data_IF_376154359981
#
_entry.id   IF_376154359981
#
_cell.length_a   1.000
_cell.length_b   1.000
_cell.length_c   1.000
_cell.angle_alpha   90.00
_cell.angle_beta   90.00
_cell.angle_gamma   90.00
#
_symmetry.space_group_name_H-M   'P 1'
#
loop_
_entity.id
_entity.type
_entity.pdbx_description
1 polymer ?
#
# COMPACT_ATOMS: atom_id res chain seq x y z
N UNK A 1 -22.45 -7.11 -15.27
CA UNK A 1 -21.55 -5.53 -14.98
C UNK A 1 -20.23 -5.98 -14.78
N UNK A 2 -20.02 -4.75 -15.34
CA UNK A 2 -18.40 -4.38 -14.40
C UNK A 2 -17.88 -4.47 -13.20
N UNK A 3 -16.95 -4.82 -12.85
CA UNK A 3 -16.18 -5.05 -11.73
C UNK A 3 -15.41 -4.47 -11.10
N UNK A 4 -14.84 -4.08 -10.65
CA UNK A 4 -13.06 -3.92 -9.87
C UNK A 4 -13.01 -5.04 -9.10
N UNK A 5 -11.70 -5.00 -8.26
CA UNK A 5 -11.42 -6.24 -7.71
C UNK A 5 -10.59 -5.18 -6.59
N UNK A 6 -10.50 -5.24 -5.28
CA UNK A 6 -10.22 -5.33 -3.90
C UNK A 6 -9.96 -6.03 -3.05
N UNK A 7 -9.24 -5.74 -1.76
CA UNK A 7 -9.17 -6.55 -0.92
C UNK A 7 -9.43 -5.96 0.58
N UNK A 8 -9.91 -6.40 1.63
CA UNK A 8 -9.73 -5.65 3.30
C UNK A 8 -8.76 -6.66 3.99
N UNK A 9 -7.98 -6.11 4.93
CA UNK A 9 -6.85 -6.73 5.58
C UNK A 9 -6.63 -5.75 7.06
N UNK A 10 -6.00 -7.01 7.82
CA UNK A 10 -6.09 -6.28 9.03
C UNK A 10 -4.03 -7.06 9.52
N UNK A 11 -4.01 -7.19 10.75
CA UNK A 11 -2.86 -7.77 11.29
C UNK A 11 -2.89 -8.93 10.76
N UNK A 12 -4.08 -9.88 11.11
CA UNK A 12 -3.69 -10.74 10.41
C UNK A 12 -3.40 -11.24 9.15
N UNK A 13 -3.60 -10.77 8.64
CA UNK A 13 -2.59 -10.77 7.14
C UNK A 13 -1.48 -10.81 7.30
N UNK A 14 -0.67 -10.51 7.95
CA UNK A 14 0.68 -10.35 8.27
C UNK A 14 1.09 -9.22 7.10
N UNK A 15 2.99 -9.41 7.04
CA UNK A 15 3.79 -8.34 6.29
C UNK A 15 3.19 -8.72 5.04
N UNK A 16 2.01 -7.70 4.17
CA UNK A 16 2.09 -7.44 2.86
C UNK A 16 2.75 -6.87 2.16
N UNK A 17 3.26 -7.19 0.79
CA UNK A 17 3.87 -6.79 0.03
C UNK A 17 2.65 -5.92 -1.16
N UNK A 18 2.53 -4.94 -1.30
CA UNK A 18 1.63 -4.25 -2.18
C UNK A 18 1.82 -4.36 -3.36
N UNK A 19 2.74 -3.85 -3.47
CA UNK A 19 3.49 -3.79 -4.95
C UNK A 19 3.00 -5.05 -5.66
N UNK A 20 3.40 -5.99 -5.08
CA UNK A 20 2.34 -7.32 -5.65
C UNK A 20 1.05 -7.41 -5.94
N UNK A 21 0.16 -7.37 -4.78
CA UNK A 21 -1.58 -6.56 -5.26
C UNK A 21 -1.80 -6.08 -6.19
N UNK A 22 -1.04 -5.03 -6.17
CA UNK A 22 -1.72 -4.05 -7.25
C UNK A 22 -0.94 -4.38 -8.63
N UNK A 23 0.17 -5.24 -9.04
CA UNK A 23 0.57 -5.93 -10.04
C UNK A 23 -0.28 -7.18 -10.22
N UNK A 24 -0.92 -7.63 -9.43
CA UNK A 24 -2.20 -8.62 -9.63
C UNK A 24 -3.41 -7.90 -10.25
N UNK A 25 -3.36 -6.69 -9.81
CA UNK A 25 -4.89 -6.08 -10.63
C UNK A 25 -6.16 -5.56 -9.64
N UNK A 26 -5.49 -6.02 -8.48
CA UNK A 26 -6.50 -5.42 -7.37
C UNK A 26 -6.40 -3.44 -7.42
N UNK A 27 -7.27 -2.92 -7.21
CA UNK A 27 -7.39 -1.63 -7.21
C UNK A 27 -7.99 -0.72 -5.75
N UNK A 28 -8.17 -1.18 -4.72
CA UNK A 28 -8.76 -0.73 -3.78
C UNK A 28 -7.98 -1.86 -2.71
N UNK A 29 -8.35 -1.29 -1.35
CA UNK A 29 -7.62 -1.81 -0.38
C UNK A 29 -8.55 -1.44 1.05
N UNK A 30 -9.07 -1.53 1.87
CA UNK A 30 -9.48 -1.27 3.35
C UNK A 30 -8.87 -1.83 4.17
N UNK A 31 -8.36 -0.81 5.26
CA UNK A 31 -7.39 -1.83 6.01
C UNK A 31 -7.90 -1.40 7.42
N UNK A 32 -8.34 -2.36 8.41
CA UNK A 32 -8.26 -2.23 9.78
C UNK A 32 -7.49 -1.05 10.32
N UNK A 33 -8.46 -0.29 11.30
CA UNK A 33 -7.85 0.98 11.62
C UNK A 33 -8.01 0.67 13.38
N UNK A 34 -9.17 0.50 13.41
CA UNK A 34 -10.11 0.27 15.31
C UNK A 34 -10.97 -0.74 14.94
N UNK A 35 -10.83 -1.59 16.07
CA UNK A 35 -11.94 -2.41 16.92
C UNK A 35 -12.60 -1.30 18.06
N UNK A 36 -13.60 -1.09 18.26
CA UNK A 36 -14.02 -0.27 19.72
C UNK A 36 -13.36 0.78 20.24
N UNK A 37 -13.11 1.11 21.49
CA UNK A 37 -12.56 2.27 21.91
C UNK A 37 -10.93 1.65 22.21
N UNK A 38 -10.55 0.99 23.09
CA UNK A 38 -9.79 0.26 23.94
C UNK A 38 -8.50 0.41 22.88
N UNK A 39 -7.62 0.40 23.69
CA UNK A 39 -5.73 0.59 23.27
C UNK A 39 -5.48 -0.72 22.12
N UNK A 40 -6.08 -1.80 22.97
CA UNK A 40 -5.87 -3.04 22.31
C UNK A 40 -6.52 -3.26 20.75
N UNK A 41 -7.76 -2.37 20.44
CA UNK A 41 -8.20 -2.67 19.09
C UNK A 41 -7.84 -1.81 18.06
N UNK A 42 -6.46 -0.72 18.54
CA UNK A 42 -5.78 -0.21 17.37
C UNK A 42 -5.29 -1.14 16.45
N UNK A 43 -5.67 -1.82 15.32
CA UNK A 43 -4.34 -2.72 14.12
C UNK A 43 -2.86 -2.44 14.17
N UNK A 44 -2.31 -3.24 15.11
CA UNK A 44 -1.02 -2.72 14.89
C UNK A 44 -0.17 -2.79 13.22
N UNK A 45 -0.79 -2.80 12.41
CA UNK A 45 -0.20 -2.94 11.26
C UNK A 45 -1.25 -1.80 9.91
N UNK A 46 -2.22 -0.96 11.00
CA UNK A 46 -2.72 -0.56 10.22
C UNK A 46 -2.11 1.08 9.80
N UNK A 47 -0.80 1.66 10.24
CA UNK A 47 -0.07 2.65 9.31
C UNK A 47 0.74 1.77 8.67
N UNK A 48 1.60 0.76 8.59
CA UNK A 48 2.07 0.32 7.89
C UNK A 48 1.13 -0.49 6.23
N UNK A 49 0.14 -0.97 6.20
CA UNK A 49 -1.03 -1.74 4.93
C UNK A 49 -1.32 0.35 4.51
N UNK A 50 -2.00 0.87 4.93
CA UNK A 50 -2.56 2.04 4.50
C UNK A 50 -1.50 2.77 3.69
N UNK A 51 -0.25 3.10 4.37
CA UNK A 51 0.92 3.95 3.31
C UNK A 51 1.25 2.96 2.58
N UNK A 52 1.21 1.65 2.63
CA UNK A 52 2.06 0.77 1.85
C UNK A 52 1.40 0.24 0.81
N UNK A 53 0.03 0.26 0.94
CA UNK A 53 -1.15 0.13 -0.35
C UNK A 53 -1.33 1.23 -1.01
N UNK A 54 -1.13 2.79 -0.57
CA UNK A 54 -1.20 3.66 -1.23
C UNK A 54 -0.09 4.19 -2.02
N UNK A 55 1.48 3.64 -1.36
CA UNK A 55 2.55 4.25 -2.13
C UNK A 55 2.54 2.90 -3.59
N UNK A 56 1.41 2.06 -3.29
CA UNK A 56 1.63 0.77 -4.22
C UNK A 56 0.49 1.04 -5.25
N UNK A 57 -0.22 2.40 -5.28
CA UNK A 57 -0.94 2.83 -6.35
C UNK A 57 -2.51 2.61 -5.72
N UNK A 58 -3.10 1.89 -5.08
CA UNK A 58 -4.23 1.67 -4.46
C UNK A 58 -4.86 2.34 -4.18
N UNK A 59 -6.04 2.53 -4.40
CA UNK A 59 -7.28 3.54 -3.51
C UNK A 59 -7.34 2.96 -1.99
N UNK A 60 -7.48 3.47 -0.67
CA UNK A 60 -7.20 3.05 0.49
C UNK A 60 -8.32 3.97 1.25
N UNK A 61 -8.86 3.25 1.71
CA UNK A 61 -9.68 3.51 3.15
C UNK A 61 -9.46 2.60 4.52
N UNK A 62 -9.78 3.31 5.44
CA UNK A 62 -9.55 2.46 6.74
C UNK A 62 -11.35 1.90 7.26
N UNK A 63 -11.20 0.82 8.08
CA UNK A 63 -12.26 0.56 8.91
C UNK A 63 -12.30 0.30 10.07
N UNK A 64 -13.58 0.47 10.93
CA UNK A 64 -13.49 0.53 12.45
C UNK A 64 -15.10 -0.65 12.35
N UNK A 65 -14.62 -1.37 13.22
CA UNK A 65 -15.50 -2.44 13.87
C UNK A 65 -16.24 -1.65 15.08
N UNK A 66 -17.24 -1.01 14.80
CA UNK A 66 -18.21 -0.64 15.65
C UNK A 66 -18.96 -1.90 16.85
N UNK A 67 -18.30 -1.57 18.21
CA UNK A 67 -18.39 -2.53 19.10
C UNK A 67 -19.69 -1.56 20.26
N UNK A 68 -20.92 -1.63 19.99
CA UNK A 68 -22.40 -1.41 20.32
C UNK A 68 -21.89 -0.75 22.07
N UNK A 69 -21.06 -2.07 22.98
CA UNK A 69 -21.18 -1.63 24.44
C UNK A 69 -20.49 -0.20 24.90
N UNK A 70 -19.29 0.38 23.94
CA UNK A 70 -19.13 1.61 23.92
C UNK A 70 -19.73 3.19 23.32
N UNK A 71 -19.28 3.86 23.51
CA UNK A 71 -20.26 5.28 23.53
C UNK A 71 -19.64 5.60 21.66
N UNK A 72 -20.10 6.13 20.63
CA UNK A 72 -19.91 6.60 19.25
C UNK A 72 -18.69 7.33 18.93
N UNK A 73 -18.78 8.75 20.67
CA UNK A 73 -17.80 9.23 20.31
C UNK A 73 -16.79 8.65 21.00
N UNK A 74 -16.07 7.92 21.62
CA UNK A 74 -15.04 7.09 22.08
C UNK A 74 -14.51 6.41 21.08
N UNK A 75 -15.09 5.45 20.42
CA UNK A 75 -15.11 4.88 18.99
C UNK A 75 -14.37 5.89 18.05
N UNK A 76 -14.76 6.86 17.77
CA UNK A 76 -14.58 7.60 16.76
C UNK A 76 -13.61 8.27 17.24
N UNK A 77 -13.62 9.20 18.31
CA UNK A 77 -12.05 9.82 18.93
C UNK A 77 -10.87 8.74 18.62
N UNK A 78 -11.09 7.50 19.24
CA UNK A 78 -10.26 6.23 19.19
C UNK A 78 -9.87 5.80 17.20
N UNK A 79 -10.57 6.48 16.50
CA UNK A 79 -10.55 5.94 15.00
C UNK A 79 -9.76 7.16 13.92
N UNK A 80 -10.16 8.37 14.44
CA UNK A 80 -9.49 9.88 14.15
C UNK A 80 -8.04 9.91 14.53
N UNK A 81 -8.03 9.61 16.28
CA UNK A 81 -6.61 9.22 16.25
C UNK A 81 -5.60 8.22 15.56
N UNK A 82 -5.88 7.14 15.21
CA UNK A 82 -5.33 6.07 14.50
C UNK A 82 -5.06 6.84 13.13
N UNK A 83 -5.82 7.45 12.27
CA UNK A 83 -5.56 7.92 11.43
C UNK A 83 -3.97 8.99 11.33
N UNK A 84 -4.48 9.38 12.25
CA UNK A 84 -3.10 10.32 12.56
C UNK A 84 -2.78 11.19 11.51
N UNK A 85 -3.64 12.38 10.60
CA UNK A 85 -3.66 12.93 9.21
C UNK A 85 -3.55 12.08 8.26
N UNK A 86 -4.00 10.58 8.35
CA UNK A 86 -4.23 10.13 7.02
C UNK A 86 -5.21 10.16 6.47
N UNK A 87 -5.50 10.94 5.09
CA UNK A 87 -6.96 10.82 4.46
C UNK A 87 -6.89 9.72 3.73
N UNK A 88 -7.90 8.91 3.94
CA UNK A 88 -8.24 8.16 2.96
C UNK A 88 -9.12 8.40 1.74
N UNK A 89 -8.34 7.52 0.42
CA UNK A 89 -8.74 8.16 -0.50
C UNK A 89 -10.55 7.55 -1.14
N UNK A 90 -11.03 6.36 -0.69
CA UNK A 90 -12.59 6.15 -0.17
C UNK A 90 -13.33 6.69 1.02
N UNK A 91 -14.12 6.46 1.39
CA UNK A 91 -15.29 6.74 2.57
C UNK A 91 -14.56 5.81 3.25
N UNK A 92 -14.47 6.33 4.65
CA UNK A 92 -13.89 5.57 5.71
C UNK A 92 -15.44 4.09 6.07
N UNK A 93 -15.10 3.27 6.52
CA UNK A 93 -16.18 2.20 6.74
C UNK A 93 -16.31 1.67 8.42
N UNK A 94 -17.67 1.82 8.39
CA UNK A 94 -17.97 1.40 9.59
C UNK A 94 -18.79 -0.36 9.64
N UNK A 95 -17.83 -0.89 9.75
CA UNK A 95 -18.14 -2.55 10.14
C UNK A 95 -19.13 -2.48 11.36
N UNK A 96 -19.81 -3.01 11.02
CA UNK A 96 -21.38 -3.24 11.64
C UNK A 96 -21.85 -4.93 11.66
N UNK A 97 -20.85 -5.52 12.44
CA UNK A 97 -20.96 -7.26 12.85
C UNK A 97 -21.24 -8.03 13.92
N UNK A 98 -21.49 -6.96 15.05
CA UNK A 98 -21.30 -7.41 16.35
C UNK A 98 -22.37 -6.68 17.53
N UNK A 99 -22.46 -7.45 18.02
CA UNK A 99 -23.69 -7.12 19.30
C UNK A 99 -23.23 -6.46 20.50
N UNK A 100 -22.22 -7.12 20.96
CA UNK A 100 -21.72 -7.24 22.23
C UNK A 100 -22.36 -7.49 23.34
N UNK A 101 -23.17 -9.13 22.95
CA UNK A 101 -24.09 -9.39 23.96
C UNK A 101 -25.44 -8.14 24.35
N UNK A 102 -25.15 -7.37 23.45
CA UNK A 102 -26.71 -5.89 23.92
C UNK A 102 -28.06 -6.85 22.89
N UNK A 103 -29.00 -7.27 23.91
CA UNK A 103 -30.25 -7.46 22.96
C UNK A 103 -31.30 -6.66 22.62
N UNK A 104 -30.79 -5.25 23.02
CA UNK A 104 -31.72 -4.37 22.87
C UNK A 104 -31.38 -3.27 21.69
N UNK A 105 -31.80 -3.85 19.90
CA UNK A 105 -31.71 -3.07 18.97
C UNK A 105 -31.62 -1.52 18.88
N UNK A 106 -32.26 -1.15 20.04
CA UNK A 106 -32.67 0.19 19.76
C UNK A 106 -31.53 0.89 20.28
N UNK A 107 -30.48 0.21 20.98
CA UNK A 107 -29.07 0.50 21.83
C UNK A 107 -27.91 0.31 20.44
N UNK A 108 -28.08 -0.71 20.10
CA UNK A 108 -26.86 -1.15 18.28
C UNK A 108 -27.35 0.05 17.48
N UNK A 109 -28.91 0.04 17.06
CA UNK A 109 -29.02 1.07 16.48
C UNK A 109 -28.92 2.43 16.15
N UNK A 110 -29.13 2.86 17.42
CA UNK A 110 -28.29 4.37 18.29
C UNK A 110 -26.87 4.35 18.20
N UNK A 111 -26.06 3.31 18.53
CA UNK A 111 -24.45 3.63 18.21
C UNK A 111 -24.29 3.75 16.87
N UNK A 112 -24.79 2.53 15.99
CA UNK A 112 -24.43 2.62 14.72
C UNK A 112 -24.40 4.03 14.05
N UNK A 113 -25.70 4.41 14.06
CA UNK A 113 -26.35 5.83 13.62
C UNK A 113 -24.95 6.97 14.08
N UNK A 114 -24.94 7.39 15.27
CA UNK A 114 -23.87 7.91 15.93
C UNK A 114 -22.68 8.22 15.70
N UNK A 115 -22.29 6.78 15.12
CA UNK A 115 -21.02 6.50 14.71
C UNK A 115 -20.62 7.14 12.92
N UNK A 116 -21.86 6.66 12.56
CA UNK A 116 -22.11 6.70 11.20
C UNK A 116 -21.79 8.73 11.11
N UNK A 117 -22.73 9.42 11.65
CA UNK A 117 -22.78 10.95 12.07
C UNK A 117 -21.32 11.54 12.40
N UNK A 118 -21.05 11.04 13.55
CA UNK A 118 -19.62 11.45 13.68
C UNK A 118 -18.49 11.68 12.60
N UNK A 119 -18.56 10.80 11.97
CA UNK A 119 -17.72 9.75 11.12
C UNK A 119 -18.01 11.28 9.73
N UNK A 120 -18.53 11.57 9.46
CA UNK A 120 -19.47 11.86 8.07
C UNK A 120 -19.45 13.45 8.39
N UNK A 121 -19.28 14.01 9.57
CA UNK A 121 -19.44 15.38 10.44
C UNK A 121 -17.46 15.91 10.37
N UNK A 122 -16.45 14.38 11.03
CA UNK A 122 -15.39 14.87 10.57
C UNK A 122 -14.51 14.53 9.27
N UNK A 123 -15.05 13.46 8.38
CA UNK A 123 -14.79 13.31 7.23
C UNK A 123 -15.01 14.20 6.25
N UNK A 124 -16.23 14.51 6.46
CA UNK A 124 -16.86 15.44 5.38
C UNK A 124 -17.70 14.69 4.00
N UNK A 125 -17.72 13.24 4.19
CA UNK A 125 -18.32 12.20 3.35
C UNK A 125 -19.16 11.61 4.18
N UNK A 126 -20.25 10.63 4.31
CA UNK A 126 -20.51 9.98 4.41
C UNK A 126 -19.78 8.65 4.55
N UNK A 127 -19.85 7.54 5.42
CA UNK A 127 -19.40 6.40 5.78
C UNK A 127 -19.98 5.11 5.06
N UNK A 128 -19.24 4.10 4.29
CA UNK A 128 -20.17 2.95 4.22
C UNK A 128 -20.06 2.41 5.20
N UNK A 129 -21.43 1.76 5.15
CA UNK A 129 -21.80 0.74 6.20
C UNK A 129 -21.29 -1.10 5.24
N UNK A 130 -20.48 -1.68 6.37
CA UNK A 130 -20.24 -3.27 6.01
C UNK A 130 -20.80 -3.65 7.02
N UNK A 131 -21.99 -4.76 6.65
CA UNK A 131 -22.12 -6.07 7.38
C UNK A 131 -22.49 -6.96 6.15
N UNK A 132 -23.38 -8.43 7.10
CA UNK A 132 -23.80 -8.94 6.81
C UNK A 132 -25.65 -8.90 6.90
N UNK A 133 -26.50 -9.44 5.78
CA UNK A 133 -27.74 -9.54 5.52
C UNK A 133 -28.24 -9.88 6.89
N UNK A 134 -28.59 -10.99 7.33
CA UNK A 134 -28.44 -11.60 8.18
C UNK A 134 -28.44 -10.73 9.54
N UNK A 135 -27.10 -10.13 9.70
CA UNK A 135 -27.12 -9.25 11.23
C UNK A 135 -27.29 -8.20 11.11
N UNK A 136 -27.86 -7.53 10.34
CA UNK A 136 -28.61 -5.93 9.72
C UNK A 136 -29.93 -6.17 9.98
N UNK A 137 -30.58 -7.70 9.49
CA UNK A 137 -31.81 -8.06 9.58
C UNK A 137 -32.10 -8.12 10.82
N UNK A 138 -31.25 -8.80 11.69
CA UNK A 138 -31.93 -9.16 12.95
C UNK A 138 -30.99 -8.16 13.82
N UNK A 139 -30.34 -7.36 13.45
CA UNK A 139 -29.86 -6.33 15.35
C UNK A 139 -30.37 -5.22 14.88
N UNK A 140 -30.23 -4.67 13.70
CA UNK A 140 -30.25 -3.01 13.59
C UNK A 140 -32.15 -2.47 13.26
N UNK A 141 -32.40 -1.57 14.08
CA UNK A 141 -33.91 -1.24 13.86
C UNK A 141 -33.72 -0.54 12.12
N UNK A 142 -35.28 -0.99 11.28
CA UNK A 142 -35.68 -0.27 10.35
C UNK A 142 -35.63 1.39 10.55
N UNK A 143 -34.79 1.99 9.65
CA UNK A 143 -34.90 3.58 9.83
C UNK A 143 -34.76 4.04 8.33
N UNK A 144 -35.70 5.28 7.82
CA UNK A 144 -35.40 6.09 6.31
C UNK A 144 -34.02 6.37 6.31
N UNK A 145 -33.57 6.65 6.80
CA UNK A 145 -32.08 7.18 6.51
C UNK A 145 -30.76 6.52 6.70
N UNK A 146 -30.99 5.14 6.41
CA UNK A 146 -30.18 4.09 6.77
C UNK A 146 -29.75 3.80 4.99
N UNK A 147 -30.63 4.03 3.86
CA UNK A 147 -30.08 4.37 2.32
C UNK A 147 -29.14 5.30 1.74
N UNK A 148 -29.16 6.38 3.13
CA UNK A 148 -28.01 7.23 2.77
C UNK A 148 -26.78 6.81 2.62
N UNK A 149 -26.42 5.90 3.14
CA UNK A 149 -25.18 5.27 3.57
C UNK A 149 -24.96 3.75 2.38
N UNK A 150 -24.07 4.08 1.25
CA UNK A 150 -23.30 3.08 0.50
C UNK A 150 -23.23 1.56 0.85
N UNK A 151 -23.50 0.68 0.85
CA UNK A 151 -22.88 -0.78 1.65
C UNK A 151 -22.25 -1.35 0.75
N UNK A 152 -21.24 -2.01 2.05
CA UNK A 152 -20.33 -3.27 1.63
C UNK A 152 -21.21 -4.26 2.35
N UNK A 153 -21.71 -5.18 1.38
CA UNK A 153 -22.17 -6.78 1.86
C UNK A 153 -21.11 -7.50 1.93
N UNK A 154 -21.18 -8.06 2.91
CA UNK A 154 -20.50 -9.57 3.28
C UNK A 154 -21.70 -10.87 2.65
N UNK A 155 -21.28 -11.89 1.57
CA UNK A 155 -22.15 -12.17 1.55
C UNK A 155 -21.21 -13.67 0.49
N UNK A 156 -21.01 -14.79 1.01
CA UNK A 156 -19.57 -15.43 0.32
C UNK A 156 -20.52 -17.00 -0.45
N UNK A 157 -19.94 -17.18 -1.56
CA UNK A 157 -20.24 -18.61 -2.18
C UNK A 157 -21.44 -18.37 -3.22
N UNK A 158 -22.08 -16.86 -3.41
CA UNK A 158 -23.26 -16.42 -4.57
C UNK A 158 -22.36 -15.82 -5.44
N UNK A 159 -23.60 -15.79 -6.65
CA UNK A 159 -23.11 -15.21 -7.64
C UNK A 159 -23.69 -13.44 -7.76
N UNK A 160 -24.78 -13.62 -6.68
CA UNK A 160 -25.84 -12.44 -6.59
C UNK A 160 -25.50 -12.00 -5.20
N UNK A 161 -25.11 -11.13 -4.17
CA UNK A 161 -25.22 -10.81 -2.94
C UNK A 161 -26.56 -10.43 -2.88
N UNK A 162 -27.25 -11.00 -1.12
CA UNK A 162 -28.27 -11.17 -0.24
C UNK A 162 -28.50 -9.38 -0.13
N UNK A 163 -28.94 -8.74 0.23
CA UNK A 163 -29.17 -7.32 0.55
C UNK A 163 -29.76 -7.37 1.59
N UNK A 164 -29.58 -6.51 2.85
CA UNK A 164 -30.23 -6.13 4.11
C UNK A 164 -31.27 -5.73 3.45
N UNK A 165 -32.87 -5.19 4.10
CA UNK A 165 -34.29 -4.83 3.80
C UNK A 165 -34.29 -3.17 3.56
N UNK A 166 -33.19 -2.66 4.08
CA UNK A 166 -32.87 -1.28 3.96
C UNK A 166 -32.60 -0.93 2.35
N UNK A 167 -31.73 -1.38 2.02
CA UNK A 167 -30.77 -0.87 0.51
C UNK A 167 -31.38 -2.20 -0.60
N UNK A 168 -31.02 -1.26 -1.62
CA UNK A 168 -31.39 -1.88 -3.50
C UNK A 168 -30.53 -2.35 -4.00
N UNK A 169 -29.19 -1.50 -3.57
CA UNK A 169 -27.84 -1.87 -4.42
C UNK A 169 -26.97 -2.26 -3.51
N UNK A 170 -26.03 -2.62 -3.80
CA UNK A 170 -24.72 -2.64 -2.79
C UNK A 170 -23.53 -1.59 -3.65
N UNK A 171 -22.33 -0.81 -3.09
CA UNK A 171 -20.87 -0.54 -3.58
C UNK A 171 -20.16 -1.39 -3.46
N UNK A 172 -20.11 -2.18 -2.36
CA UNK A 172 -18.86 -2.47 -2.61
C UNK A 172 -19.85 -4.68 -1.58
N UNK A 173 -18.95 -5.38 -2.62
CA UNK A 173 -19.33 -7.16 -1.95
C UNK A 173 -17.84 -7.31 -1.69
N UNK A 174 -17.83 -7.94 -0.23
CA UNK A 174 -17.00 -9.16 0.02
C UNK A 174 -17.31 -10.27 -0.50
N UNK A 175 -17.13 -11.14 -1.19
CA UNK A 175 -17.28 -12.34 -2.10
C UNK A 175 -16.62 -13.49 -1.06
N UNK A 176 -15.22 -13.52 -0.48
CA UNK A 176 -14.88 -14.75 0.08
C UNK A 176 -14.15 -14.04 1.00
N UNK A 177 -13.63 -14.98 2.49
CA UNK A 177 -13.08 -14.95 3.39
C UNK A 177 -11.58 -15.55 3.05
N UNK A 178 -11.48 -16.31 2.41
CA UNK A 178 -10.60 -17.36 1.92
C UNK A 178 -9.69 -17.09 0.68
N UNK A 179 -9.39 -16.16 0.32
CA UNK A 179 -8.76 -15.46 -1.22
C UNK A 179 -7.23 -16.00 -0.66
N UNK A 180 -6.71 -16.31 -1.74
CA UNK A 180 -5.31 -16.15 -1.99
C UNK A 180 -4.87 -15.34 -3.08
N UNK A 181 -3.74 -13.74 -2.29
CA UNK A 181 -3.97 -12.88 -3.56
C UNK A 181 -1.96 -12.68 -3.40
N UNK A 182 -1.53 -12.73 -4.46
CA UNK A 182 0.12 -12.00 -4.43
C UNK A 182 0.40 -11.12 -3.98
N UNK A 183 1.52 -11.52 -2.95
CA UNK A 183 2.24 -10.43 -1.95
C UNK A 183 1.39 -10.52 -0.60
N UNK A 184 -0.12 -11.66 -0.58
CA UNK A 184 -0.58 -11.14 1.11
C UNK A 184 0.01 -12.80 1.47
N UNK A 185 0.80 -13.23 2.14
CA UNK A 185 1.27 -14.53 2.88
C UNK A 185 -0.23 -15.34 3.18
N UNK A 186 -0.94 -14.72 3.86
CA UNK A 186 -2.20 -15.22 4.86
C UNK A 186 -2.95 -16.06 3.57
N UNK A 187 -3.07 -17.39 4.32
CA UNK A 187 -4.38 -17.76 3.04
C UNK A 187 -5.60 -17.44 3.39
N UNK A 188 -5.50 -16.85 4.27
CA UNK A 188 -7.43 -15.89 4.42
C UNK A 188 -6.87 -14.34 3.85
N UNK A 189 -7.46 -14.60 3.16
CA UNK A 189 -7.48 -12.63 2.22
C UNK A 189 -8.88 -12.43 1.77
N UNK A 190 -9.52 -11.39 2.45
CA UNK A 190 -10.74 -11.05 2.22
C UNK A 190 -10.99 -10.56 0.83
N UNK A 191 -11.72 -11.20 -0.14
CA UNK A 191 -11.66 -10.45 -1.39
C UNK A 191 -12.99 -9.80 -1.40
N UNK A 192 -12.96 -8.46 -2.12
CA UNK A 192 -13.92 -7.77 -2.65
C UNK A 192 -14.48 -7.55 -4.06
N UNK A 193 -15.18 -6.61 -4.62
CA UNK A 193 -15.64 -6.17 -5.57
C UNK A 193 -16.27 -4.82 -5.66
N UNK A 194 -15.53 -4.04 -5.93
CA UNK A 194 -16.53 -2.42 -6.58
C UNK A 194 -17.90 -2.70 -7.57
N UNK A 195 -19.31 -2.10 -7.30
CA UNK A 195 -19.72 -2.22 -8.23
C UNK A 195 -19.62 -1.30 -9.39
N UNK A 196 -19.03 -1.73 -10.33
CA UNK A 196 -18.79 -0.58 -11.48
C UNK A 196 -17.16 -0.42 -12.29
N UNK A 197 -16.66 -0.17 -13.41
CA UNK A 197 -15.90 0.23 -13.95
C UNK A 197 -15.00 0.93 -13.21
N UNK A 198 -13.57 1.02 -13.15
CA UNK A 198 -12.50 1.19 -12.63
C UNK A 198 -12.66 3.49 -13.02
N UNK A 199 -12.80 3.68 -13.86
CA UNK A 199 -13.05 4.62 -14.45
C UNK A 199 -14.22 5.30 -12.74
N UNK A 200 -15.01 4.58 -12.55
CA UNK A 200 -16.45 4.78 -11.23
C UNK A 200 -15.77 4.56 -10.35
N UNK A 201 -15.30 3.90 -9.83
CA UNK A 201 -13.91 3.71 -8.65
C UNK A 201 -13.21 5.08 -8.50
N UNK A 202 -12.38 5.56 -9.66
CA UNK A 202 -11.85 6.57 -9.21
C UNK A 202 -12.84 7.80 -9.17
N UNK A 203 -13.41 8.28 -9.94
CA UNK A 203 -14.98 9.15 -9.55
C UNK A 203 -15.08 9.11 -8.36
N UNK A 204 -15.73 8.13 -7.63
CA UNK A 204 -16.29 7.90 -6.58
C UNK A 204 -15.38 7.67 -5.45
N UNK A 205 -13.75 7.98 -5.44
CA UNK A 205 -12.97 8.34 -4.87
C UNK A 205 -12.56 9.51 -4.84
N UNK A 206 -12.94 10.64 -5.55
CA UNK A 206 -12.55 11.58 -6.32
C UNK A 206 -10.69 11.61 -6.61
N UNK A 207 -10.78 10.37 -6.69
CA UNK A 207 -9.54 10.55 -7.29
C UNK A 207 -8.79 10.52 -9.27
N UNK A 208 -7.71 11.12 -9.18
CA UNK A 208 -7.36 10.77 -10.61
C UNK A 208 -6.37 9.22 -10.77
N UNK A 209 -6.59 8.68 -11.90
CA UNK A 209 -5.93 7.85 -12.14
C UNK A 209 -4.83 7.47 -11.62
N UNK A 210 -4.54 6.45 -10.65
CA UNK A 210 -2.84 6.37 -10.07
C UNK A 210 -1.94 6.68 -12.12
N UNK A 211 -1.21 7.66 -11.68
CA UNK A 211 -0.37 7.59 -12.80
C UNK A 211 0.62 6.41 -12.47
N UNK A 212 1.02 5.70 -13.60
CA UNK A 212 2.31 4.29 -12.84
C UNK A 212 2.84 5.08 -12.06
N UNK A 213 3.01 4.40 -11.08
CA UNK A 213 4.02 5.18 -9.41
C UNK A 213 5.06 3.92 -10.10
N UNK A 214 5.81 4.58 -11.84
CA UNK A 214 6.78 4.13 -11.94
C UNK A 214 8.25 3.17 -11.04
N UNK A 215 8.07 1.96 -10.76
CA UNK A 215 9.40 2.02 -9.77
C UNK A 215 10.32 2.16 -10.49
N UNK A 216 11.57 2.37 -9.33
CA UNK A 216 13.03 2.45 -10.28
C UNK A 216 13.11 1.40 -11.40
N UNK A 217 13.20 2.25 -12.42
CA UNK A 217 13.74 1.21 -13.85
C UNK A 217 15.14 1.40 -14.65
N UNK A 218 15.59 0.15 -14.43
CA UNK A 218 16.85 0.70 -15.31
C UNK A 218 16.86 -0.12 -16.82
N UNK A 219 17.49 0.43 -17.46
CA UNK A 219 17.33 0.20 -19.39
C UNK A 219 18.46 -0.62 -19.34
N UNK A 220 18.67 -1.81 -20.11
CA UNK A 220 19.76 -2.65 -20.37
C UNK A 220 20.34 -1.86 -21.43
N UNK A 221 21.67 -1.86 -21.35
CA UNK A 221 22.64 -0.73 -22.06
C UNK A 221 23.69 -1.78 -23.31
N UNK A 222 23.75 -3.34 -22.35
CA UNK A 222 24.83 -3.92 -22.95
C UNK A 222 23.47 -4.91 -23.68
N UNK A 223 25.02 -5.61 -24.74
CA UNK A 223 23.89 -6.50 -25.89
C UNK A 223 23.31 -7.33 -24.93
N UNK A 224 24.14 -8.34 -23.84
CA UNK A 224 23.44 -9.23 -23.43
C UNK A 224 23.74 -8.85 -21.64
N UNK A 225 22.66 -9.28 -20.87
CA UNK A 225 23.19 -8.94 -19.61
C UNK A 225 22.23 -10.35 -18.87
N UNK A 226 23.53 -11.45 -18.42
CA UNK A 226 22.90 -12.37 -17.61
C UNK A 226 22.05 -11.95 -16.27
N UNK A 227 21.06 -12.65 -15.81
CA UNK A 227 19.91 -13.08 -15.11
C UNK A 227 20.37 -13.99 -13.82
N UNK A 228 21.23 -13.74 -12.40
CA UNK A 228 21.54 -14.91 -11.87
C UNK A 228 20.61 -14.91 -10.53
N UNK A 229 20.64 -16.05 -10.15
CA UNK A 229 19.71 -16.68 -9.14
C UNK A 229 20.48 -15.60 -7.72
N UNK A 230 21.12 -15.26 -7.81
CA UNK A 230 21.47 -13.94 -6.37
C UNK A 230 22.99 -13.03 -6.83
N UNK A 231 23.10 -12.05 -5.95
CA UNK A 231 23.84 -11.08 -5.93
C UNK A 231 25.17 -11.10 -6.56
N UNK A 232 25.77 -11.95 -7.66
CA UNK A 232 27.01 -11.84 -7.84
C UNK A 232 27.38 -12.53 -9.12
N UNK A 233 28.26 -13.01 -9.40
CA UNK A 233 29.12 -13.31 -10.38
C UNK A 233 29.03 -14.85 -10.20
N UNK A 234 29.21 -15.30 -9.24
CA UNK A 234 29.20 -17.32 -9.05
C UNK A 234 27.74 -17.25 -8.96
N UNK A 235 26.65 -16.53 -8.83
CA UNK A 235 25.76 -17.64 -8.94
C UNK A 235 24.97 -18.20 -9.89
N UNK A 236 24.36 -18.74 -9.96
CA UNK A 236 23.96 -19.57 -10.96
C UNK A 236 23.33 -18.34 -12.32
N UNK A 237 23.35 -18.66 -13.38
CA UNK A 237 23.00 -18.00 -14.56
C UNK A 237 21.90 -18.82 -15.13
N UNK A 238 20.52 -18.27 -14.84
CA UNK A 238 19.20 -18.51 -14.63
C UNK A 238 18.02 -17.51 -16.27
N UNK A 239 19.44 -17.09 -16.58
CA UNK A 239 19.01 -16.40 -18.23
C UNK A 239 19.40 -14.95 -18.10
N UNK A 240 18.60 -14.56 -19.62
CA UNK A 240 19.45 -12.71 -20.27
C UNK A 240 18.08 -11.67 -20.39
N UNK A 241 18.97 -10.87 -20.36
CA UNK A 241 18.51 -9.48 -20.80
C UNK A 241 19.15 -8.87 -21.85
N UNK A 242 18.35 -8.68 -22.90
CA UNK A 242 18.72 -7.74 -24.11
C UNK A 242 19.48 -6.72 -24.42
N UNK A 243 19.72 -5.90 -24.75
CA UNK A 243 19.89 -4.27 -24.66
C UNK A 243 18.74 -4.27 -25.13
N UNK A 244 18.28 -2.78 -24.45
CA UNK A 244 16.77 -2.18 -24.18
C UNK A 244 16.19 -2.58 -23.62
N UNK A 245 16.19 -3.54 -22.94
CA UNK A 245 15.20 -4.46 -22.03
C UNK A 245 15.12 -3.19 -21.44
N UNK A 246 13.72 -3.31 -20.29
CA UNK A 246 13.76 -2.29 -19.46
C UNK A 246 12.80 -3.32 -18.14
N UNK A 247 13.74 -3.27 -16.96
CA UNK A 247 13.30 -3.80 -15.70
C UNK A 247 13.26 -3.36 -14.51
N UNK A 248 12.67 -3.61 -12.98
CA UNK A 248 12.22 -2.88 -12.47
C UNK A 248 13.43 -3.16 -11.48
N UNK A 249 14.01 -1.96 -10.76
CA UNK A 249 14.87 -2.43 -9.58
C UNK A 249 13.89 -2.47 -8.71
N UNK A 250 14.16 -3.12 -7.62
CA UNK A 250 13.22 -3.74 -6.27
C UNK A 250 14.35 -3.43 -5.21
N UNK A 251 15.52 -3.99 -5.53
CA UNK A 251 16.74 -3.07 -4.48
C UNK A 251 17.99 -3.15 -5.49
N UNK A 252 19.40 -2.91 -4.36
CA UNK A 252 20.52 -2.49 -5.18
C UNK A 252 21.03 -2.98 -3.77
N UNK A 253 22.68 -3.86 -4.00
CA UNK A 253 22.98 -4.79 -3.04
C UNK A 253 24.20 -5.00 -3.57
N UNK A 254 25.59 -5.56 -2.53
CA UNK A 254 26.58 -5.90 -3.23
C UNK A 254 27.88 -4.93 -3.25
N UNK A 255 29.12 -5.24 -4.05
CA UNK A 255 30.62 -5.20 -3.88
C UNK A 255 30.57 -4.40 -6.06
N UNK A 256 29.49 -5.12 -6.70
CA UNK A 256 29.23 -4.72 -7.65
C UNK A 256 28.04 -4.14 -8.46
N UNK A 257 27.46 -3.76 -7.40
CA UNK A 257 25.78 -3.84 -7.29
C UNK A 257 24.99 -4.58 -8.30
N UNK A 258 24.58 -5.28 -7.92
CA UNK A 258 23.58 -6.47 -7.93
C UNK A 258 21.97 -5.74 -8.27
N UNK A 259 21.07 -5.75 -9.14
CA UNK A 259 19.55 -4.93 -9.16
C UNK A 259 19.15 -6.26 -8.99
N UNK A 260 18.39 -6.18 -7.95
CA UNK A 260 16.93 -7.23 -7.99
C UNK A 260 16.04 -6.74 -9.04
N UNK A 261 15.52 -7.41 -9.77
CA UNK A 261 14.19 -7.30 -10.88
C UNK A 261 13.14 -8.40 -10.69
N UNK A 262 13.27 -9.51 -9.38
CA UNK A 262 12.40 -10.10 -9.27
C UNK A 262 12.46 -10.96 -8.35
N UNK A 263 12.00 -11.86 -7.60
CA UNK A 263 11.86 -13.18 -6.93
C UNK A 263 13.41 -14.16 -7.25
N UNK A 264 14.23 -14.01 -6.87
CA UNK A 264 15.48 -14.60 -6.78
C UNK A 264 16.22 -14.36 -8.13
N UNK A 265 16.08 -13.33 -8.90
CA UNK A 265 16.39 -12.64 -10.11
C UNK A 265 17.34 -11.60 -9.70
N UNK A 266 18.70 -11.84 -10.53
CA UNK A 266 19.30 -10.34 -10.17
C UNK A 266 20.30 -10.21 -11.64
N UNK A 267 20.27 -8.61 -11.80
CA UNK A 267 21.10 -8.68 -13.00
C UNK A 267 22.36 -7.47 -12.32
N UNK A 268 24.00 -7.74 -12.75
CA UNK A 268 24.39 -6.32 -12.75
C UNK A 268 24.14 -5.18 -13.24
N UNK A 269 24.02 -4.13 -12.34
CA UNK A 269 24.29 -2.83 -12.90
C UNK A 269 25.30 -2.48 -13.51
N UNK A 270 26.46 -2.72 -12.58
CA UNK A 270 27.87 -2.57 -13.36
C UNK A 270 28.97 -3.73 -13.12
N UNK A 271 30.28 -4.17 -13.81
CA UNK A 271 31.30 -4.58 -13.34
C UNK A 271 32.64 -3.83 -13.71
N UNK A 272 33.49 -3.61 -12.52
CA UNK A 272 34.69 -3.20 -12.59
C UNK A 272 34.36 -1.93 -13.98
N UNK A 273 33.77 -1.15 -13.24
CA UNK A 273 33.34 0.19 -13.94
C UNK A 273 32.54 0.67 -14.99
N UNK A 274 32.07 -0.51 -15.58
CA UNK A 274 31.26 0.02 -16.53
C UNK A 274 30.05 -0.38 -16.15
N UNK A 275 28.87 0.15 -16.63
CA UNK A 275 27.43 0.04 -16.17
C UNK A 275 27.12 -0.68 -17.75
N UNK A 276 26.39 -1.95 -17.30
CA UNK A 276 25.19 -2.31 -17.95
C UNK A 276 23.75 -2.24 -18.15
N UNK A 277 23.82 -1.28 -17.66
CA UNK A 277 22.33 -0.70 -17.51
C UNK A 277 22.50 1.04 -17.09
N UNK A 278 20.94 1.51 -17.44
CA UNK A 278 21.00 3.09 -17.18
C UNK A 278 20.00 2.99 -16.70
N UNK A 279 19.18 3.83 -15.24
CA UNK A 279 17.92 4.55 -15.22
C UNK A 279 17.31 4.96 -16.44
N UNK A 280 16.11 4.74 -16.15
CA UNK A 280 14.62 5.49 -17.24
C UNK A 280 14.56 6.65 -16.50
N UNK A 281 14.32 7.74 -17.66
CA UNK A 281 13.82 8.95 -17.55
C UNK A 281 12.50 8.48 -17.03
N UNK A 282 12.32 9.43 -15.92
CA UNK A 282 10.79 9.53 -15.06
C UNK A 282 10.91 8.30 -14.10
N UNK A 283 11.83 8.34 -13.62
CA UNK A 283 11.94 6.81 -12.21
C UNK A 283 12.11 7.66 -11.49
N UNK A 284 11.13 7.80 -10.16
CA UNK A 284 11.35 8.51 -9.09
C UNK A 284 12.97 8.39 -8.13
N UNK A 285 13.35 9.15 -8.62
CA UNK A 285 14.45 9.02 -8.04
C UNK A 285 15.10 9.72 -6.74
N UNK A 286 14.46 9.59 -5.78
CA UNK A 286 14.57 10.30 -4.64
C UNK A 286 15.39 9.42 -3.72
N UNK A 287 16.78 9.79 -3.27
CA UNK A 287 17.35 9.38 -2.82
C UNK A 287 17.26 9.39 -0.74
N UNK A 288 16.99 9.12 0.24
CA UNK A 288 17.14 9.09 1.41
C UNK A 288 18.33 8.69 2.20
N UNK A 289 18.95 9.38 2.73
CA UNK A 289 20.26 8.97 3.83
C UNK A 289 19.55 8.35 4.79
N UNK A 290 20.47 6.87 4.94
CA UNK A 290 20.11 6.18 6.39
C UNK A 290 21.15 6.56 7.38
N UNK A 291 22.11 7.58 7.16
CA UNK A 291 23.75 7.61 8.30
C UNK A 291 23.83 9.21 7.84
N UNK A 292 24.36 9.93 8.71
CA UNK A 292 25.30 11.11 8.14
C UNK A 292 26.39 11.04 7.64
N UNK A 293 26.13 11.19 5.75
CA UNK A 293 27.07 11.25 4.92
C UNK A 293 28.21 12.25 4.21
N UNK A 294 28.83 12.52 4.18
CA UNK A 294 29.79 12.88 3.29
C UNK A 294 29.66 13.45 1.78
N UNK A 295 29.43 14.65 1.28
CA UNK A 295 28.90 15.10 0.43
C UNK A 295 30.55 15.22 0.13
N UNK A 296 31.10 14.67 -1.42
CA UNK A 296 32.34 15.24 -1.77
C UNK A 296 32.33 15.60 -3.45
N UNK A 297 33.23 16.14 -3.67
CA UNK A 297 33.69 16.48 -4.88
C UNK A 297 33.88 15.90 -6.44
N UNK A 298 33.62 14.59 -5.68
CA UNK A 298 34.05 13.15 -6.49
C UNK A 298 33.24 12.21 -6.11
N UNK A 299 33.23 11.20 -7.12
CA UNK A 299 32.67 9.56 -6.87
C UNK A 299 33.72 8.33 -6.31
N UNK A 300 35.00 9.55 -5.01
CA UNK A 300 35.61 8.32 -4.74
C UNK A 300 35.74 9.22 -3.09
N UNK A 301 36.00 8.01 -2.07
CA UNK A 301 36.15 8.58 -0.34
C UNK A 301 37.22 9.55 -0.36
N UNK A 302 38.41 9.40 -1.48
CA UNK A 302 39.48 10.07 -1.86
C UNK A 302 39.33 11.78 -2.14
N UNK A 303 38.35 12.47 -2.25
CA UNK A 303 37.58 13.29 -2.80
C UNK A 303 37.30 14.16 -1.93
N UNK A 304 37.59 15.32 -2.26
CA UNK A 304 37.48 16.76 -1.05
C UNK A 304 36.00 16.70 -0.74
N UNK A 305 35.94 16.58 0.80
CA UNK A 305 34.44 16.89 1.52
C UNK A 305 34.18 17.98 1.10
N UNK A 306 33.09 18.52 0.40
CA UNK A 306 32.22 19.67 0.12
C UNK A 306 30.80 19.96 0.59
N UNK A 307 30.36 19.02 1.52
CA UNK A 307 29.27 19.13 2.12
C UNK A 307 28.96 18.05 3.28
N UNK A 308 27.68 18.08 3.57
CA UNK A 308 26.98 16.48 4.42
C UNK A 308 25.68 16.60 4.34
N UNK A 309 25.02 15.64 4.04
CA UNK A 309 23.58 15.26 4.01
C UNK A 309 23.42 14.56 5.36
N UNK A 310 22.30 14.77 6.61
CA UNK A 310 22.22 14.30 7.55
C UNK A 310 21.18 13.37 7.50
N UNK A 311 20.86 12.37 8.67
CA UNK A 311 20.39 11.05 8.56
C UNK A 311 18.82 11.33 8.32
N UNK A 312 18.24 10.65 7.21
CA UNK A 312 16.85 10.94 6.91
C UNK A 312 16.35 12.01 5.56
N UNK A 313 17.61 13.10 5.58
CA UNK A 313 17.33 14.14 4.43
C UNK A 313 17.05 13.15 3.53
N UNK A 314 16.52 13.72 2.30
CA UNK A 314 15.93 13.15 1.31
C UNK A 314 16.55 14.25 -0.27
N UNK A 315 16.56 13.52 -0.59
CA UNK A 315 17.66 14.60 -2.57
C UNK A 315 17.21 13.83 -3.47
N UNK A 316 17.23 14.64 -4.72
CA UNK A 316 16.99 14.09 -5.80
C UNK A 316 18.54 13.42 -6.53
N UNK A 317 17.85 12.19 -6.74
CA UNK A 317 19.52 11.36 -7.45
C UNK A 317 19.31 11.87 -9.30
N UNK A 318 20.26 12.48 -9.61
CA UNK A 318 20.56 12.73 -10.61
C UNK A 318 21.21 11.63 -12.07
N UNK A 319 22.48 10.71 -10.87
CA UNK A 319 23.50 9.95 -11.76
C UNK A 319 23.95 9.05 -10.71
N UNK A 320 24.52 7.69 -11.47
CA UNK A 320 25.16 6.52 -10.49
C UNK A 320 26.44 6.96 -11.14
N UNK A 321 27.75 6.91 -10.22
CA UNK A 321 29.23 6.87 -10.55
C UNK A 321 29.88 5.52 -9.42
N UNK A 322 30.97 5.44 -10.31
CA UNK A 322 32.12 4.61 -9.56
C UNK A 322 32.03 3.44 -8.60
N UNK A 323 32.63 2.70 -8.18
CA UNK A 323 33.44 1.70 -7.72
C UNK A 323 32.34 1.14 -6.83
N UNK A 324 31.63 2.32 -5.87
CA UNK A 324 31.26 2.45 -4.67
C UNK A 324 29.52 2.91 -4.51
N UNK A 325 29.19 3.04 -5.72
CA UNK A 325 27.94 3.64 -6.18
C UNK A 325 27.84 5.41 -5.33
N UNK A 326 28.35 6.37 -6.03
CA UNK A 326 28.15 7.37 -6.01
C UNK A 326 27.04 8.48 -6.40
N UNK A 327 26.25 8.69 -5.68
CA UNK A 327 25.01 9.59 -6.36
C UNK A 327 25.53 10.73 -6.49
N UNK A 328 24.94 11.38 -7.62
CA UNK A 328 25.13 12.91 -7.67
C UNK A 328 23.86 13.67 -7.29
N UNK A 329 23.83 14.28 -6.73
CA UNK A 329 22.62 15.44 -6.14
C UNK A 329 22.68 16.72 -6.81
N UNK A 330 23.63 16.94 -7.10
CA UNK A 330 23.60 18.62 -7.82
C UNK A 330 25.22 18.16 -8.60
N UNK A 331 25.53 18.96 -9.69
CA UNK A 331 26.78 19.05 -10.58
C UNK A 331 27.92 19.52 -9.65
N UNK A 332 28.58 17.87 -9.90
CA UNK A 332 29.85 17.67 -8.74
C UNK A 332 29.85 17.67 -7.52
N UNK A 333 28.79 17.50 -7.11
CA UNK A 333 28.25 16.82 -5.88
C UNK A 333 27.57 15.40 -5.69
N UNK A 334 28.87 14.79 -4.38
CA UNK A 334 28.87 12.69 -4.90
C UNK A 334 28.46 12.37 -3.42
N UNK A 335 27.96 11.89 -2.92
CA UNK A 335 27.38 10.96 -1.89
C UNK A 335 27.39 9.42 -2.06
N UNK A 336 28.39 8.81 -0.96
CA UNK A 336 28.22 7.28 -1.19
C UNK A 336 26.89 6.69 -1.19
N UNK A 337 26.23 6.00 -2.16
CA UNK A 337 24.90 4.96 -2.00
C UNK A 337 25.28 3.72 -1.40
N UNK A 338 25.97 3.42 -1.72
CA UNK A 338 26.83 1.81 -0.70
C UNK A 338 27.84 1.67 -1.07
N UNK A 339 28.52 1.42 0.10
CA UNK A 339 30.30 1.04 0.43
C UNK A 339 30.57 -0.06 0.72
N UNK A 340 31.35 -1.11 0.45
CA UNK A 340 31.94 -2.03 0.53
C UNK A 340 30.76 -3.05 0.96
N UNK A 341 29.64 -2.93 0.61
CA UNK A 341 28.66 -3.72 0.38
C UNK A 341 27.61 -3.04 1.86
N UNK A 342 27.78 -2.19 2.55
CA UNK A 342 26.60 -1.38 3.19
C UNK A 342 26.16 -0.08 2.32
N UNK A 343 24.51 -0.19 2.77
CA UNK A 343 24.13 0.89 2.10
C UNK A 343 24.05 2.08 3.00
N UNK A 344 23.89 3.46 2.63
CA UNK A 344 24.22 4.63 3.14
C UNK A 344 22.83 5.12 2.82
N UNK A 345 22.64 4.95 1.73
CA UNK A 345 21.07 5.62 1.17
C UNK A 345 20.23 4.35 1.13
N UNK A 346 19.17 4.63 0.56
CA UNK A 346 17.87 3.93 -0.03
C UNK A 346 17.20 5.12 -0.98
N UNK A 347 16.77 4.64 -1.93
CA UNK A 347 15.75 4.93 -3.12
C UNK A 347 14.67 5.11 -1.86
N UNK A 348 13.87 5.93 -2.20
CA UNK A 348 12.13 6.41 -1.76
C UNK A 348 11.42 6.38 -2.80
#
# INVERSE_FOLDING_TARGET
MATVSGIDVSVYNQRIDWAQVYAAGYRFAAVRATLGEKPEGVDANFAINFDGARKAGMLVTAYHVIKPKYSAASQMDRLFSTLAGRVPDLPLVMDVEVTDDIADRAVISRVVRECCQITAAQSNRNPIIYTAQYFWNDNILTAPDWSQYDLWIANYGVTSPNLPRDWKTWRFWQTTDRGTVPGVPSRYCDLNVFNGTEAELLAYAQAQPAQPQQGLRAKVTALTLNIRSGPGVNFPDIGDLKQGDVVPILNLTGKNMWLRIGEDRWCAFALDHEPFVTLEPGSPTTGRALYLLNVRSGPTTSAQIVARLQRGESFKVEAFSGRDVWVEFAPGQWAAFAHRGTNYMQLV
#
